data_IF_506353225640
#
_entry.id   IF_506353225640
#
_cell.length_a   1.000
_cell.length_b   1.000
_cell.length_c   1.000
_cell.angle_alpha   90.00
_cell.angle_beta   90.00
_cell.angle_gamma   90.00
#
_symmetry.space_group_name_H-M   'P 1'
#
loop_
_entity.id
_entity.type
_entity.pdbx_description
1 polymer ?
#
# COMPACT_ATOMS: atom_id res chain seq x y z
N UNK A 1 9.93 1.03 -0.45
CA UNK A 1 10.06 -0.14 -1.36
C UNK A 1 11.92 0.76 -1.48
N UNK A 2 12.45 -0.91 -0.67
CA UNK A 2 13.92 -0.68 -0.68
C UNK A 2 14.52 -1.18 -1.74
N UNK A 3 15.27 -0.57 -2.69
CA UNK A 3 16.55 -1.27 -3.67
C UNK A 3 17.85 -1.17 -2.82
N UNK A 4 18.36 -2.30 -2.91
CA UNK A 4 20.04 -2.09 -2.25
C UNK A 4 21.20 -2.47 -3.69
N UNK A 5 21.64 -2.12 -3.96
CA UNK A 5 22.88 -1.94 -4.90
C UNK A 5 24.32 -2.58 -3.88
N UNK A 6 24.58 -4.26 -4.53
CA UNK A 6 25.40 -4.46 -3.89
C UNK A 6 25.85 -4.99 -2.66
N UNK A 7 25.04 -5.76 -1.75
CA UNK A 7 25.66 -5.70 -0.22
C UNK A 7 25.21 -7.40 -0.71
N UNK A 8 27.11 -7.84 -0.63
CA UNK A 8 27.17 -9.35 -0.10
C UNK A 8 26.74 -9.08 1.23
N UNK A 9 26.24 -10.45 1.83
CA UNK A 9 25.70 -10.92 3.08
C UNK A 9 24.78 -10.23 4.17
N UNK A 10 23.20 -10.76 3.53
CA UNK A 10 22.13 -10.18 4.20
C UNK A 10 22.04 -11.42 5.48
N UNK A 11 23.15 -12.51 5.74
CA UNK A 11 23.09 -13.72 6.03
C UNK A 11 24.22 -13.97 7.46
N UNK A 12 23.57 -13.13 8.16
CA UNK A 12 24.56 -13.44 9.54
C UNK A 12 26.18 -12.99 9.93
N UNK A 13 26.30 -11.88 8.75
CA UNK A 13 28.03 -10.90 8.86
C UNK A 13 27.90 -9.94 9.24
N UNK A 14 27.99 -8.65 9.84
CA UNK A 14 28.19 -7.44 9.41
C UNK A 14 27.44 -6.45 8.54
N UNK A 15 26.19 -6.02 8.64
CA UNK A 15 26.15 -5.30 7.51
C UNK A 15 27.13 -4.16 7.76
N UNK A 16 27.63 -3.78 6.34
CA UNK A 16 28.40 -2.38 6.23
C UNK A 16 27.74 -1.33 6.22
N UNK A 17 27.73 -0.76 7.24
CA UNK A 17 26.61 0.41 7.67
C UNK A 17 27.06 1.77 6.98
N UNK A 18 28.36 1.42 6.06
CA UNK A 18 28.52 2.87 5.17
C UNK A 18 28.50 2.62 3.61
N UNK A 19 26.76 2.12 3.48
CA UNK A 19 26.51 2.14 2.03
C UNK A 19 25.75 3.57 2.50
N UNK A 20 25.54 4.62 1.68
CA UNK A 20 24.79 5.53 1.23
C UNK A 20 23.49 5.43 1.06
N UNK A 21 22.70 6.42 1.82
CA UNK A 21 20.85 6.09 1.81
C UNK A 21 20.19 7.51 0.79
N UNK A 22 19.67 6.82 -0.38
CA UNK A 22 19.13 7.95 -1.26
C UNK A 22 17.68 7.93 -1.37
N UNK A 23 16.99 8.78 -1.43
CA UNK A 23 15.67 8.84 -1.57
C UNK A 23 15.49 9.47 -3.11
N UNK A 24 14.49 8.28 -3.68
CA UNK A 24 14.36 8.55 -5.33
C UNK A 24 13.82 9.67 -5.53
N UNK A 25 12.76 10.39 -4.71
CA UNK A 25 12.35 11.51 -5.32
C UNK A 25 13.14 12.83 -5.37
N UNK A 26 14.09 12.80 -4.65
CA UNK A 26 15.21 13.65 -4.35
C UNK A 26 16.17 13.70 -5.87
N UNK A 27 16.44 12.87 -6.34
CA UNK A 27 16.76 12.96 -7.78
C UNK A 27 16.28 13.79 -8.55
N UNK A 28 16.95 14.33 -9.71
CA UNK A 28 16.59 15.38 -10.79
C UNK A 28 16.26 13.45 -11.79
N UNK A 29 15.37 13.70 -12.74
CA UNK A 29 14.92 12.94 -13.98
C UNK A 29 15.98 12.66 -15.06
N UNK A 30 17.30 12.85 -14.71
CA UNK A 30 18.60 12.47 -15.35
C UNK A 30 18.92 11.44 -14.64
N UNK A 31 20.18 10.44 -15.32
CA UNK A 31 20.92 9.32 -14.88
C UNK A 31 21.34 9.53 -13.54
N UNK A 32 20.68 8.57 -12.39
CA UNK A 32 21.69 8.24 -11.16
C UNK A 32 22.65 8.62 -10.84
N UNK A 33 23.47 8.17 -11.64
CA UNK A 33 25.04 7.97 -12.07
C UNK A 33 25.36 9.39 -12.56
N UNK A 34 24.39 10.45 -12.54
CA UNK A 34 25.65 11.45 -13.06
C UNK A 34 25.79 12.67 -12.17
N UNK A 35 26.70 13.44 -12.64
CA UNK A 35 26.98 14.60 -11.69
C UNK A 35 26.15 15.23 -10.79
N UNK A 36 24.82 15.38 -12.38
CA UNK A 36 23.64 16.58 -11.16
C UNK A 36 22.67 15.27 -10.58
N UNK A 37 23.00 14.15 -9.97
CA UNK A 37 22.56 13.95 -9.07
C UNK A 37 24.01 12.86 -7.92
N UNK A 38 24.73 13.64 -7.95
CA UNK A 38 25.88 13.22 -6.94
C UNK A 38 26.72 11.92 -7.70
N UNK A 39 26.80 11.15 -8.85
CA UNK A 39 27.73 10.40 -9.10
C UNK A 39 27.30 8.85 -8.24
N UNK A 40 25.98 8.57 -7.82
CA UNK A 40 25.39 7.75 -7.05
C UNK A 40 25.68 6.69 -8.08
N UNK A 41 26.75 5.80 -7.68
CA UNK A 41 27.11 4.33 -8.43
C UNK A 41 26.72 2.86 -7.29
N UNK A 42 26.51 3.47 -6.32
CA UNK A 42 26.09 2.06 -5.19
C UNK A 42 25.41 2.63 -4.35
N UNK A 43 25.29 1.82 -3.42
CA UNK A 43 24.44 2.38 -1.85
C UNK A 43 23.04 1.79 -2.28
N UNK A 44 21.99 2.03 -1.28
CA UNK A 44 20.67 2.62 -1.06
C UNK A 44 20.02 3.05 -1.68
N UNK A 45 18.60 2.72 -2.15
CA UNK A 45 17.58 3.50 -3.13
C UNK A 45 16.57 3.34 -2.14
N UNK A 46 15.69 4.10 -1.84
CA UNK A 46 14.52 4.43 -0.92
C UNK A 46 13.42 4.88 -2.00
N UNK A 47 12.72 4.06 -1.90
CA UNK A 47 11.05 4.86 -2.79
C UNK A 47 10.23 4.50 -2.38
N UNK A 48 8.99 5.48 -2.36
CA UNK A 48 7.21 5.06 -1.83
C UNK A 48 7.02 4.56 -3.40
N UNK A 49 5.79 3.90 -3.14
CA UNK A 49 4.84 3.50 -4.75
C UNK A 49 4.53 4.58 -5.50
N UNK A 50 3.87 5.67 -4.68
CA UNK A 50 3.89 6.68 -5.54
C UNK A 50 5.28 7.22 -6.51
N UNK A 51 6.27 7.08 -5.79
CA UNK A 51 7.06 7.87 -6.51
C UNK A 51 7.75 7.41 -7.55
N UNK A 52 7.77 6.24 -7.56
CA UNK A 52 7.52 4.84 -8.36
C UNK A 52 6.98 4.87 -9.43
N UNK A 53 5.80 5.45 -9.50
CA UNK A 53 4.93 5.31 -10.46
C UNK A 53 4.75 7.09 -11.26
N UNK A 54 5.63 7.62 -10.89
CA UNK A 54 6.12 9.21 -11.25
C UNK A 54 6.85 9.24 -12.64
N UNK A 55 6.04 9.94 -13.06
CA UNK A 55 6.43 10.31 -15.17
C UNK A 55 7.48 11.87 -15.01
N UNK A 56 8.27 12.19 -15.83
CA UNK A 56 8.17 13.29 -15.91
C UNK A 56 7.47 14.25 -16.89
N UNK A 57 7.04 15.56 -16.65
CA UNK A 57 6.32 16.58 -17.08
C UNK A 57 7.01 17.16 -18.41
N UNK A 58 8.30 16.69 -18.70
CA UNK A 58 9.49 17.77 -19.81
C UNK A 58 9.17 16.64 -20.21
N UNK A 59 8.63 17.26 -21.93
CA UNK A 59 8.46 16.99 -23.31
C UNK A 59 10.38 17.30 -23.83
N UNK A 60 10.51 15.72 -23.83
CA UNK A 60 12.64 15.29 -24.13
C UNK A 60 13.31 15.10 -22.96
N UNK A 61 13.20 14.77 -21.71
CA UNK A 61 14.06 13.82 -21.19
C UNK A 61 13.98 12.34 -21.51
N UNK A 62 15.46 11.61 -21.34
CA UNK A 62 15.84 11.00 -21.83
C UNK A 62 15.15 9.64 -20.76
N UNK A 63 14.46 10.17 -19.53
CA UNK A 63 14.28 9.15 -18.82
C UNK A 63 12.47 9.66 -18.28
N UNK A 64 11.53 9.55 -19.06
CA UNK A 64 10.16 9.54 -19.07
C UNK A 64 9.30 9.23 -17.84
N UNK A 65 10.12 8.30 -16.94
CA UNK A 65 9.05 7.69 -16.00
C UNK A 65 10.43 6.94 -14.32
N UNK A 66 9.92 7.11 -13.49
CA UNK A 66 11.14 6.93 -12.49
C UNK A 66 11.43 5.41 -12.36
N UNK A 67 10.25 4.50 -12.83
CA UNK A 67 10.80 2.65 -12.76
C UNK A 67 11.86 2.94 -14.28
N UNK A 68 11.81 3.55 -14.95
CA UNK A 68 12.95 3.16 -16.08
C UNK A 68 14.41 3.77 -15.57
N UNK A 69 14.41 5.29 -14.82
CA UNK A 69 15.20 5.49 -14.34
C UNK A 69 16.27 4.89 -13.36
N UNK A 70 15.72 4.30 -12.42
CA UNK A 70 15.87 2.76 -11.85
C UNK A 70 16.54 2.11 -12.23
N UNK A 71 15.72 1.32 -13.08
CA UNK A 71 16.13 -0.01 -14.08
C UNK A 71 17.32 0.76 -14.64
N UNK A 72 17.85 1.41 -14.92
CA UNK A 72 19.31 2.11 -15.94
C UNK A 72 19.88 1.87 -14.53
N UNK A 73 19.50 2.24 -13.55
CA UNK A 73 21.21 2.79 -12.45
C UNK A 73 20.92 1.07 -12.01
N UNK A 74 20.14 0.66 -11.60
CA UNK A 74 20.57 -1.36 -11.25
C UNK A 74 21.14 -1.84 -12.33
N UNK A 75 20.73 -1.88 -13.70
CA UNK A 75 21.58 -1.85 -14.76
C UNK A 75 20.80 -3.51 -14.99
N UNK A 76 21.25 -4.61 -16.64
CA UNK A 76 20.42 -5.92 -16.59
C UNK A 76 20.90 -7.06 -15.89
N UNK A 77 22.31 -6.96 -15.03
CA UNK A 77 22.42 -7.57 -14.41
C UNK A 77 22.57 -7.49 -12.62
N UNK A 78 21.80 -6.70 -12.26
CA UNK A 78 21.39 -6.72 -11.31
C UNK A 78 21.73 -7.97 -9.84
N UNK A 79 21.84 -8.09 -9.24
CA UNK A 79 22.09 -9.32 -8.09
C UNK A 79 21.49 -8.88 -7.52
N UNK A 80 21.18 -7.37 -6.60
CA UNK A 80 21.01 -7.01 -5.26
C UNK A 80 19.12 -7.09 -5.25
N UNK A 81 19.44 -6.47 -3.42
CA UNK A 81 18.30 -7.10 -3.08
C UNK A 81 16.82 -5.98 -3.14
N UNK A 82 15.87 -6.38 -3.28
CA UNK A 82 14.13 -5.56 -3.75
C UNK A 82 13.66 -5.79 -2.14
N UNK A 83 13.23 -4.98 -1.80
CA UNK A 83 12.42 -5.48 -0.72
C UNK A 83 10.75 -4.11 -0.72
N UNK A 84 10.35 -5.03 -0.70
CA UNK A 84 8.68 -4.79 -0.91
C UNK A 84 7.65 -4.65 0.23
N UNK A 85 8.36 -3.24 0.93
CA UNK A 85 7.58 -2.88 2.46
C UNK A 85 5.90 -2.39 1.99
N UNK A 86 5.08 -3.35 2.75
CA UNK A 86 3.55 -3.01 2.82
C UNK A 86 2.96 -3.56 1.50
N UNK A 87 3.36 -4.42 0.92
CA UNK A 87 3.61 -5.49 -0.63
C UNK A 87 1.94 -4.79 -0.93
N UNK A 88 1.24 -5.36 0.11
CA UNK A 88 -0.46 -5.51 -0.19
C UNK A 88 -1.01 -3.79 -1.08
N UNK A 89 -0.12 -3.26 -0.72
CA UNK A 89 -0.44 -2.39 -1.76
C UNK A 89 -0.48 -2.34 -3.43
N UNK A 90 0.05 -3.49 -3.67
CA UNK A 90 0.35 -3.96 -5.19
C UNK A 90 -0.93 -4.77 -5.13
N UNK A 91 -1.41 -5.02 -4.07
CA UNK A 91 -2.93 -6.56 -4.60
C UNK A 91 -3.43 -6.21 -5.84
N UNK A 92 -4.25 -5.11 -6.08
CA UNK A 92 -4.59 -4.58 -7.43
C UNK A 92 -3.83 -4.59 -8.71
N UNK A 93 -3.21 -5.98 -8.74
CA UNK A 93 -2.59 -6.25 -9.95
C UNK A 93 -3.23 -7.27 -11.06
N UNK A 94 -4.25 -8.14 -10.05
CA UNK A 94 -5.19 -8.58 -10.70
C UNK A 94 -6.94 -7.90 -9.90
N UNK A 95 -7.49 -7.13 -9.98
CA UNK A 95 -8.49 -6.67 -9.80
C UNK A 95 -9.83 -7.48 -9.61
N UNK A 96 -10.09 -7.73 -8.65
CA UNK A 96 -11.67 -8.17 -8.45
C UNK A 96 -12.79 -7.66 -9.00
N UNK A 97 -13.43 -8.29 -10.49
CA UNK A 97 -14.09 -8.09 -11.40
C UNK A 97 -13.37 -7.39 -12.49
N UNK A 98 -14.00 -7.06 -13.50
CA UNK A 98 -13.81 -6.05 -15.29
C UNK A 98 -12.82 -5.01 -15.18
N UNK A 99 -11.90 -4.75 -14.09
CA UNK A 99 -11.59 -3.44 -13.63
C UNK A 99 -9.71 -3.24 -13.90
N UNK A 100 -9.40 -2.76 -14.73
CA UNK A 100 -7.93 -2.14 -14.79
C UNK A 100 -6.67 -2.39 -13.77
N UNK A 101 -5.89 -3.14 -13.93
CA UNK A 101 -4.82 -3.66 -13.11
C UNK A 101 -4.22 -1.93 -12.83
N UNK A 102 -3.78 -1.61 -11.73
CA UNK A 102 -3.78 -0.22 -10.78
C UNK A 102 -2.09 -0.36 -11.27
N UNK A 103 -1.45 1.31 -11.96
CA UNK A 103 -0.29 1.79 -12.43
C UNK A 103 0.91 0.89 -11.21
N UNK A 104 0.30 1.19 -9.79
CA UNK A 104 1.37 0.38 -9.04
C UNK A 104 1.53 -0.82 -8.92
N UNK A 105 0.61 -1.88 -9.30
CA UNK A 105 1.06 -3.18 -9.43
C UNK A 105 1.57 -3.53 -10.56
N UNK A 106 0.97 -3.22 -11.68
CA UNK A 106 1.88 -2.79 -12.98
C UNK A 106 3.42 -2.74 -12.98
N UNK A 107 3.79 -1.75 -12.11
CA UNK A 107 4.87 -0.63 -11.76
C UNK A 107 5.88 -1.81 -11.32
N UNK A 108 5.09 -2.45 -9.94
CA UNK A 108 5.73 -3.59 -9.42
C UNK A 108 6.01 -5.06 -10.01
N UNK A 109 5.13 -5.36 -10.88
CA UNK A 109 5.19 -6.22 -12.27
C UNK A 109 6.87 -6.23 -12.87
N UNK A 110 6.61 -4.74 -13.27
CA UNK A 110 7.65 -4.60 -14.56
C UNK A 110 9.36 -4.62 -13.80
N UNK A 111 8.83 -4.30 -12.75
CA UNK A 111 10.70 -3.80 -11.57
C UNK A 111 10.92 -5.59 -11.83
N UNK A 112 9.76 -6.42 -10.96
CA UNK A 112 10.56 -7.77 -10.99
C UNK A 112 10.39 -8.37 -12.55
N UNK A 113 10.02 -8.49 -13.37
CA UNK A 113 10.45 -8.93 -14.58
C UNK A 113 11.72 -8.25 -15.32
N UNK A 114 11.86 -7.16 -15.10
CA UNK A 114 13.30 -6.15 -15.39
C UNK A 114 14.32 -6.70 -15.31
N UNK A 115 13.96 -7.41 -13.78
CA UNK A 115 15.30 -7.23 -12.78
C UNK A 115 15.32 -9.05 -12.63
N UNK A 116 15.43 -10.12 -13.24
CA UNK A 116 15.14 -11.47 -13.04
C UNK A 116 16.46 -11.99 -11.84
N UNK A 117 17.62 -11.42 -11.88
CA UNK A 117 18.26 -12.06 -10.98
C UNK A 117 18.47 -11.09 -9.89
N UNK A 118 17.90 -10.15 -9.29
CA UNK A 118 17.14 -9.39 -8.38
C UNK A 118 16.82 -10.35 -7.36
N UNK A 119 17.39 -10.44 -6.19
CA UNK A 119 16.24 -11.32 -4.63
C UNK A 119 15.49 -10.20 -4.23
N UNK A 120 14.42 -10.74 -4.13
CA UNK A 120 12.80 -10.25 -3.67
C UNK A 120 12.83 -10.39 -2.30
N UNK A 121 11.95 -9.35 -1.74
CA UNK A 121 11.60 -9.68 -0.29
C UNK A 121 10.58 -8.94 -0.42
N UNK A 122 9.45 -9.55 -0.13
CA UNK A 122 8.33 -9.44 -0.11
C UNK A 122 7.83 -8.89 2.16
N UNK A 123 7.55 -7.83 2.36
CA UNK A 123 7.27 -7.41 3.76
C UNK A 123 5.42 -6.61 3.74
N UNK A 124 4.99 -7.52 4.54
CA UNK A 124 3.33 -7.18 4.35
C UNK A 124 2.82 -7.77 5.78
N UNK A 125 2.18 -6.75 7.30
CA UNK A 125 1.57 -7.02 7.87
C UNK A 125 0.09 -8.47 7.99
N UNK A 126 -0.89 -7.60 6.10
CA UNK A 126 -1.88 -8.17 6.26
C UNK A 126 -1.81 -8.76 4.76
N UNK A 127 -0.70 -9.81 4.39
CA UNK A 127 -0.57 -10.08 2.60
C UNK A 127 -1.25 -10.84 2.42
N UNK A 128 -2.37 -11.61 3.04
CA UNK A 128 -2.86 -13.06 2.53
C UNK A 128 -4.14 -13.21 3.03
N UNK A 129 -4.78 -11.60 2.55
CA UNK A 129 -6.63 -12.29 3.07
C UNK A 129 -7.54 -12.82 1.97
N UNK A 130 -6.90 -12.56 0.60
CA UNK A 130 -7.10 -13.56 -0.83
C UNK A 130 -6.01 -14.03 -1.24
N UNK A 131 -6.02 -14.99 -2.45
CA UNK A 131 -5.23 -15.85 -3.08
C UNK A 131 -4.62 -15.08 -4.17
N UNK A 132 -5.92 -14.36 -4.74
CA UNK A 132 -5.70 -13.18 -5.98
C UNK A 132 -5.18 -11.94 -5.41
N UNK A 133 -4.96 -11.79 -4.22
CA UNK A 133 -3.87 -10.29 -3.55
C UNK A 133 -2.53 -10.57 -3.61
N UNK A 134 -2.30 -11.85 -3.94
CA UNK A 134 -1.03 -12.06 -3.49
C UNK A 134 -0.17 -12.52 -5.13
N UNK A 135 -1.18 -12.21 -6.55
CA UNK A 135 -0.67 -12.29 -7.75
C UNK A 135 0.48 -11.56 -8.19
N UNK A 136 0.57 -10.02 -7.11
CA UNK A 136 2.01 -9.22 -7.03
C UNK A 136 3.14 -9.87 -6.62
N UNK A 137 3.64 -11.10 -6.24
CA UNK A 137 4.43 -11.89 -5.30
C UNK A 137 4.64 -13.50 -6.63
N UNK A 138 5.45 -12.87 -7.47
CA UNK A 138 5.27 -13.51 -8.75
C UNK A 138 6.73 -14.37 -9.01
N UNK A 139 7.37 -14.11 -8.05
CA UNK A 139 8.91 -15.16 -7.37
C UNK A 139 8.74 -16.41 -6.70
N UNK A 140 7.57 -15.45 -5.80
CA UNK A 140 7.04 -17.31 -5.31
C UNK A 140 6.38 -18.11 -5.47
N UNK A 141 6.03 -18.24 -7.02
CA UNK A 141 5.23 -18.88 -7.88
C UNK A 141 3.82 -19.73 -7.23
N UNK A 142 3.16 -18.63 -6.83
CA UNK A 142 1.69 -17.92 -6.32
C UNK A 142 0.69 -18.49 -7.14
N UNK A 143 0.63 -19.78 -7.81
CA UNK A 143 -0.11 -19.77 -8.81
C UNK A 143 -1.49 -19.38 -8.86
N UNK A 144 -2.53 -19.07 -9.78
CA UNK A 144 -3.90 -18.87 -9.66
C UNK A 144 -5.13 -19.97 -8.74
N UNK A 145 -4.07 -20.90 -7.93
CA UNK A 145 -5.28 -21.88 -7.62
C UNK A 145 -5.56 -21.44 -6.20
N UNK A 146 -6.53 -22.28 -5.82
CA UNK A 146 -7.20 -21.87 -4.70
C UNK A 146 -6.39 -21.88 -3.26
N UNK A 147 -7.32 -21.29 -1.80
CA UNK A 147 -6.31 -20.72 -0.90
C UNK A 147 -5.99 -22.53 -0.70
N UNK A 148 -6.56 -23.38 -0.61
CA UNK A 148 -6.00 -24.84 -0.56
C UNK A 148 -4.21 -25.20 -0.94
N UNK A 149 -4.11 -24.93 -2.28
CA UNK A 149 -2.36 -24.48 -2.49
C UNK A 149 -2.05 -23.66 -2.19
N UNK A 150 -2.52 -22.65 -1.76
CA UNK A 150 -1.82 -21.30 -0.99
C UNK A 150 -1.04 -21.76 0.15
N UNK A 151 -1.76 -22.96 1.24
CA UNK A 151 -1.90 -23.10 2.34
C UNK A 151 -0.25 -24.00 2.25
N UNK A 152 -0.47 -25.15 1.26
CA UNK A 152 0.83 -25.77 1.11
C UNK A 152 2.04 -25.15 0.64
N UNK A 153 1.84 -24.36 -0.29
CA UNK A 153 3.06 -22.98 -0.52
C UNK A 153 2.89 -22.72 0.25
N UNK A 154 2.62 -21.86 1.89
CA UNK A 154 3.05 -21.46 2.34
C UNK A 154 3.78 -22.12 3.52
N UNK A 155 3.16 -23.41 3.95
CA UNK A 155 3.52 -24.84 4.17
C UNK A 155 5.59 -24.71 4.20
N UNK A 156 5.45 -24.94 2.57
CA UNK A 156 6.68 -25.18 2.01
C UNK A 156 7.83 -23.97 2.40
N UNK A 157 6.93 -22.83 2.19
CA UNK A 157 7.64 -21.85 2.11
C UNK A 157 8.26 -21.49 3.49
N UNK A 158 7.97 -21.69 4.66
CA UNK A 158 7.94 -21.71 6.21
C UNK A 158 9.12 -22.91 6.20
N UNK A 159 8.86 -23.88 6.11
CA UNK A 159 9.71 -25.18 6.08
C UNK A 159 10.86 -24.71 5.82
N UNK A 160 11.39 -23.98 4.66
CA UNK A 160 12.35 -23.56 3.89
C UNK A 160 13.08 -22.20 4.08
N UNK A 161 12.51 -22.05 5.68
CA UNK A 161 12.60 -20.87 5.97
C UNK A 161 12.47 -19.01 5.10
N UNK A 162 12.27 -19.38 3.78
CA UNK A 162 11.45 -17.99 2.86
C UNK A 162 10.27 -17.78 3.44
N UNK A 163 9.79 -18.03 4.32
CA UNK A 163 8.44 -17.44 4.59
C UNK A 163 8.40 -17.20 6.15
N UNK A 164 8.58 -16.33 6.86
CA UNK A 164 8.28 -16.06 8.28
C UNK A 164 7.23 -14.81 8.46
N UNK A 165 6.14 -15.33 9.12
CA UNK A 165 5.08 -15.05 10.20
C UNK A 165 5.15 -15.31 11.64
N UNK A 166 5.75 -14.19 12.04
CA UNK A 166 5.26 -14.09 13.68
C UNK A 166 3.86 -13.11 13.94
N UNK A 167 3.58 -14.23 15.01
CA UNK A 167 2.13 -13.38 15.89
C UNK A 167 2.46 -12.56 16.79
N UNK A 168 2.26 -11.57 16.94
CA UNK A 168 2.20 -10.82 17.92
C UNK A 168 1.33 -11.02 19.33
N UNK A 169 1.18 -11.23 19.89
CA UNK A 169 0.72 -11.77 21.24
C UNK A 169 0.62 -10.45 21.88
N UNK A 170 -0.91 -10.25 21.87
CA UNK A 170 -1.82 -8.72 22.56
C UNK A 170 -1.44 -9.49 24.51
N UNK A 171 -0.88 -9.91 25.03
CA UNK A 171 0.07 -9.95 25.99
C UNK A 171 0.68 -8.71 26.69
N UNK A 172 0.05 -8.02 27.73
CA UNK A 172 0.76 -6.74 27.80
C UNK A 172 -0.43 -5.47 26.99
N UNK A 173 -1.27 -5.66 26.06
CA UNK A 173 -1.82 -4.84 25.58
C UNK A 173 -3.25 -3.97 26.06
N UNK A 174 -2.81 -3.10 26.71
CA UNK A 174 -4.05 -2.50 26.75
C UNK A 174 -5.05 -1.59 25.70
N UNK A 175 -6.43 -2.01 25.04
CA UNK A 175 -7.30 -0.59 24.60
C UNK A 175 -7.51 -0.10 25.33
N UNK A 176 -7.35 1.60 25.42
CA UNK A 176 -8.52 2.15 25.87
C UNK A 176 -9.14 2.92 24.98
N UNK A 177 -10.62 3.29 25.27
CA UNK A 177 -12.03 4.13 24.75
C UNK A 177 -11.63 4.91 25.11
N UNK A 178 -10.87 6.68 24.31
CA UNK A 178 -11.24 7.83 24.64
C UNK A 178 -12.48 8.33 23.96
N UNK A 179 -13.50 9.19 24.94
CA UNK A 179 -14.36 9.29 24.43
C UNK A 179 -14.13 10.83 24.49
N UNK A 180 -13.79 11.70 23.59
CA UNK A 180 -13.74 13.03 23.05
C UNK A 180 -14.86 13.72 23.17
N UNK A 181 -15.67 14.65 24.04
CA UNK A 181 -16.88 15.80 24.20
C UNK A 181 -16.16 16.00 22.59
N UNK A 182 -17.52 16.76 21.98
CA UNK A 182 -17.44 17.60 20.68
C UNK A 182 -17.88 18.74 21.39
N UNK A 183 -17.44 19.83 20.67
CA UNK A 183 -18.26 21.72 21.10
C UNK A 183 -19.54 21.57 19.97
N UNK A 184 -20.24 22.11 21.04
CA UNK A 184 -21.29 22.23 20.16
C UNK A 184 -21.73 23.03 18.78
N UNK A 185 -20.25 23.65 18.49
CA UNK A 185 -20.45 24.09 16.93
C UNK A 185 -20.03 22.92 16.07
N UNK A 186 -19.47 22.00 16.51
CA UNK A 186 -19.22 21.18 15.65
C UNK A 186 -20.35 20.05 15.45
N UNK A 187 -20.70 20.02 16.25
CA UNK A 187 -22.30 18.66 16.55
C UNK A 187 -23.16 19.87 15.30
N UNK A 188 -23.36 21.27 15.37
CA UNK A 188 -24.40 21.69 14.65
C UNK A 188 -23.81 22.28 13.18
N UNK A 189 -22.43 21.74 12.62
CA UNK A 189 -22.04 22.08 11.64
C UNK A 189 -22.38 20.78 10.70
N UNK A 190 -21.69 19.27 11.91
CA UNK A 190 -22.03 18.12 11.48
C UNK A 190 -23.21 17.78 10.78
N UNK A 191 -24.57 18.34 11.76
CA UNK A 191 -26.22 18.10 12.11
C UNK A 191 -26.34 18.44 10.66
N UNK A 192 -25.94 19.86 10.45
CA UNK A 192 -26.06 20.41 9.26
C UNK A 192 -25.70 20.00 7.96
N UNK A 193 -24.32 19.14 7.91
CA UNK A 193 -23.81 18.61 6.48
C UNK A 193 -24.47 17.51 6.10
N UNK A 194 -24.84 16.39 7.69
CA UNK A 194 -26.03 15.64 7.27
C UNK A 194 -27.13 15.68 6.71
N UNK A 195 -27.83 17.21 7.16
CA UNK A 195 -29.18 17.37 6.64
C UNK A 195 -28.78 17.78 5.12
N UNK A 196 -27.87 18.65 4.53
CA UNK A 196 -27.24 18.68 3.57
C UNK A 196 -27.11 17.13 2.33
N UNK A 197 -26.81 16.50 3.22
CA UNK A 197 -26.54 15.27 1.97
C UNK A 197 -27.62 14.77 2.24
N UNK A 198 -28.49 14.86 3.08
CA UNK A 198 -29.86 14.00 3.02
C UNK A 198 -30.67 14.29 1.99
N UNK A 199 -30.76 15.81 1.83
CA UNK A 199 -31.72 16.61 1.31
C UNK A 199 -30.71 16.35 -0.74
N UNK A 200 -29.72 15.96 -0.55
CA UNK A 200 -29.15 16.22 -1.84
C UNK A 200 -29.73 14.53 -2.24
N UNK A 201 -29.61 13.53 -1.44
CA UNK A 201 -29.98 11.82 -2.20
C UNK A 201 -31.22 11.90 -2.31
N UNK A 202 -32.40 12.84 -1.83
CA UNK A 202 -34.00 12.93 -1.80
C UNK A 202 -33.44 13.48 -3.19
N UNK A 203 -33.77 15.04 -3.22
CA UNK A 203 -33.42 15.78 -4.85
C UNK A 203 -32.94 14.51 -5.92
N UNK A 204 -31.74 14.11 -6.06
CA UNK A 204 -31.44 13.20 -6.84
C UNK A 204 -32.45 12.21 -7.04
N UNK A 205 -33.00 11.02 -6.13
CA UNK A 205 -33.78 9.94 -5.92
C UNK A 205 -34.81 10.64 -6.93
N UNK A 206 -35.61 12.12 -6.57
CA UNK A 206 -36.72 12.53 -7.23
C UNK A 206 -36.37 12.54 -8.48
N UNK A 207 -35.41 13.57 -9.50
CA UNK A 207 -35.39 13.57 -10.08
C UNK A 207 -34.76 12.05 -11.14
N UNK A 208 -34.31 11.03 -10.53
CA UNK A 208 -34.41 9.89 -11.13
C UNK A 208 -35.68 8.47 -11.43
N UNK A 209 -37.16 9.82 -10.57
CA UNK A 209 -38.04 8.94 -10.59
C UNK A 209 -38.18 8.02 -10.35
N UNK A 210 -37.49 7.70 -8.83
CA UNK A 210 -37.53 6.66 -7.88
C UNK A 210 -38.74 6.59 -6.61
N UNK A 211 -39.53 7.62 -7.13
CA UNK A 211 -40.16 8.21 -5.90
C UNK A 211 -41.68 7.56 -5.05
N UNK A 212 -41.60 6.51 -5.32
CA UNK A 212 -43.15 5.73 -4.81
C UNK A 212 -42.99 4.44 -4.00
N UNK A 213 -41.44 4.47 -3.51
CA UNK A 213 -41.54 3.35 -2.15
C UNK A 213 -40.68 3.69 -1.12
N UNK A 214 -40.42 4.82 -0.87
CA UNK A 214 -39.69 5.00 0.16
C UNK A 214 -40.22 6.87 1.15
N UNK A 215 -40.73 6.54 0.87
CA UNK A 215 -41.78 7.94 2.05
C UNK A 215 -41.87 8.06 3.11
N UNK A 216 -42.57 6.39 3.45
CA UNK A 216 -42.52 5.95 4.66
C UNK A 216 -41.40 5.19 5.89
N UNK A 217 -40.24 5.13 4.41
CA UNK A 217 -38.74 4.66 4.86
C UNK A 217 -38.13 5.86 5.90
N UNK A 218 -38.14 6.84 4.86
CA UNK A 218 -36.96 7.93 4.99
C UNK A 218 -37.63 8.47 6.42
N UNK A 219 -38.17 8.73 7.80
CA UNK A 219 -38.28 8.83 8.64
C UNK A 219 -37.64 7.56 9.67
N UNK A 220 -38.03 6.66 9.11
CA UNK A 220 -37.35 5.21 9.92
C UNK A 220 -36.13 5.31 9.35
N UNK A 221 -35.53 5.76 8.20
CA UNK A 221 -34.08 5.75 8.39
C UNK A 221 -33.18 7.29 9.01
N UNK A 222 -33.96 7.92 9.05
CA UNK A 222 -33.34 9.70 9.68
C UNK A 222 -33.48 9.30 11.26
N UNK A 223 -34.13 8.30 11.63
CA UNK A 223 -34.37 7.91 12.69
C UNK A 223 -33.48 6.63 13.11
N UNK A 224 -33.16 5.73 12.05
CA UNK A 224 -31.94 5.03 12.40
C UNK A 224 -30.49 5.19 12.08
N UNK A 225 -30.73 6.73 11.28
CA UNK A 225 -28.82 7.32 10.96
C UNK A 225 -28.97 7.93 12.23
N UNK A 226 -29.74 8.93 13.22
CA UNK A 226 -30.17 9.39 14.09
C UNK A 226 -29.59 8.63 15.44
N UNK A 227 -29.81 7.45 15.36
CA UNK A 227 -29.56 6.04 16.53
C UNK A 227 -28.33 5.71 16.47
N UNK A 228 -28.20 5.83 15.04
CA UNK A 228 -26.49 4.92 14.82
C UNK A 228 -25.73 5.80 14.70
N UNK A 229 -25.83 7.62 15.38
CA UNK A 229 -24.59 8.58 15.23
C UNK A 229 -25.35 9.66 16.32
N UNK A 230 -25.85 8.67 17.66
CA UNK A 230 -25.70 9.68 18.80
C UNK A 230 -24.77 10.52 18.81
N UNK A 231 -24.71 11.74 18.79
CA UNK A 231 -23.08 12.66 18.27
C UNK A 231 -22.49 13.04 19.71
N UNK A 232 -22.95 12.55 21.00
CA UNK A 232 -22.00 13.04 22.22
C UNK A 232 -20.76 13.00 22.01
N UNK A 233 -20.19 11.83 21.55
CA UNK A 233 -18.98 10.90 21.92
C UNK A 233 -18.56 10.34 20.42
N UNK A 234 -17.19 11.00 20.23
CA UNK A 234 -16.24 10.24 19.58
C UNK A 234 -15.60 9.38 20.12
N UNK A 235 -15.74 8.12 19.89
CA UNK A 235 -14.54 7.23 20.46
C UNK A 235 -13.79 6.75 19.61
N UNK A 236 -12.54 7.40 20.02
CA UNK A 236 -10.59 7.59 19.75
C UNK A 236 -10.12 6.29 20.45
N UNK A 237 -9.86 5.27 19.86
CA UNK A 237 -8.85 4.26 19.98
C UNK A 237 -7.60 4.53 19.95
N UNK A 238 -7.06 4.54 21.15
CA UNK A 238 -5.44 5.14 21.71
C UNK A 238 -4.91 3.80 22.37
N UNK A 239 -3.88 3.37 21.57
CA UNK A 239 -2.90 2.33 21.44
C UNK A 239 -1.46 2.64 22.21
N UNK A 240 -1.51 2.18 23.54
CA UNK A 240 -0.53 2.06 24.80
C UNK A 240 0.50 0.74 24.80
N UNK A 241 1.28 0.60 24.06
CA UNK A 241 2.05 -0.49 24.39
C UNK A 241 3.15 -0.24 25.87
N UNK A 242 3.00 -0.81 26.96
CA UNK A 242 3.95 -0.98 27.90
C UNK A 242 5.44 -1.68 27.40
N UNK A 243 6.33 -0.90 27.23
CA UNK A 243 7.86 -2.19 26.86
C UNK A 243 7.89 -2.78 28.19
#
# INVERSE_FOLDING_TARGET
>A
MWLTKKIHYFLGSKIDYFSQVHALNKFKYTKISSTANGNVKKGVIFSTYAALIGESSQTGGKYKSRIKQLLQWCGQDFDGIIIFDECHRAKNLCPSGSSKPTKTGLTVLELQNKLPKARVVYASATGASEPRNMAYMVRLAVDKRGVGVMEIVAMDLKLRGMYIARQLSFHGVTFKIDEVSLSNEFIKLYDDAVKLSSLTLLLLASLFGIALQFQTSLDDVFSAIRAINCPQKKKVLSLSLRQ
#
